data_IF_854662558384
#
_entry.id   IF_854662558384
#
_cell.length_a   1.000
_cell.length_b   1.000
_cell.length_c   1.000
_cell.angle_alpha   90.00
_cell.angle_beta   90.00
_cell.angle_gamma   90.00
#
_symmetry.space_group_name_H-M   'P 1'
#
loop_
_entity.id
_entity.type
_entity.pdbx_description
1 polymer ?
#
# COMPACT_ATOMS: atom_id res chain seq x y z
N UNK A 1 -30.82 -16.52 -10.40
CA UNK A 1 -29.97 -15.61 -11.05
C UNK A 1 -29.57 -14.72 -10.15
N UNK A 2 -30.18 -13.25 -10.27
CA UNK A 2 -30.41 -12.21 -9.34
C UNK A 2 -29.84 -12.68 -8.21
N UNK A 3 -30.06 -13.46 -7.21
CA UNK A 3 -29.65 -13.58 -5.55
C UNK A 3 -28.19 -14.17 -5.75
N UNK A 4 -27.61 -15.12 -6.77
CA UNK A 4 -25.97 -15.12 -6.85
C UNK A 4 -25.26 -14.30 -7.53
N UNK A 5 -25.66 -13.77 -8.20
CA UNK A 5 -25.01 -12.48 -8.95
C UNK A 5 -24.75 -11.51 -7.75
N UNK A 6 -25.61 -11.03 -7.10
CA UNK A 6 -25.98 -10.18 -5.95
C UNK A 6 -25.12 -10.59 -4.39
N UNK A 7 -25.12 -11.95 -4.35
CA UNK A 7 -24.09 -12.50 -3.19
C UNK A 7 -22.91 -12.16 -3.58
N UNK A 8 -22.30 -12.61 -5.33
CA UNK A 8 -20.82 -12.62 -5.79
C UNK A 8 -20.26 -11.18 -5.28
N UNK A 9 -20.95 -10.17 -5.74
CA UNK A 9 -20.70 -8.69 -5.69
C UNK A 9 -20.49 -8.68 -4.03
N UNK A 10 -21.38 -9.07 -3.69
CA UNK A 10 -21.39 -8.79 -1.72
C UNK A 10 -19.37 -9.40 -1.54
N UNK A 11 -19.99 -10.52 -1.64
CA UNK A 11 -18.51 -11.33 -1.32
C UNK A 11 -16.88 -10.51 -1.83
N UNK A 12 -17.49 -10.03 -3.56
CA UNK A 12 -16.39 -9.31 -3.46
C UNK A 12 -15.98 -7.99 -2.91
N UNK A 13 -16.89 -7.09 -2.56
CA UNK A 13 -16.56 -5.45 -1.89
C UNK A 13 -15.91 -6.43 -0.25
N UNK A 14 -16.61 -7.46 0.06
CA UNK A 14 -16.10 -7.78 1.44
C UNK A 14 -14.61 -8.48 1.55
N UNK A 15 -14.17 -9.05 0.35
CA UNK A 15 -13.34 -9.46 0.62
C UNK A 15 -12.11 -8.13 0.36
N UNK A 16 -11.84 -7.23 -0.85
CA UNK A 16 -11.74 -5.89 -0.95
C UNK A 16 -11.53 -5.20 0.13
N UNK A 17 -12.43 -4.70 1.18
CA UNK A 17 -12.80 -3.51 2.19
C UNK A 17 -12.55 -4.33 3.09
N UNK A 18 -12.58 -4.99 3.56
CA UNK A 18 -13.03 -5.97 5.22
C UNK A 18 -11.58 -7.13 5.80
N UNK A 19 -10.84 -7.38 4.73
CA UNK A 19 -9.29 -8.02 5.13
C UNK A 19 -8.09 -7.02 5.53
N UNK A 20 -7.62 -6.53 6.52
CA UNK A 20 -6.89 -6.01 7.19
C UNK A 20 -5.32 -6.09 6.77
N UNK A 21 -4.67 -5.13 5.94
CA UNK A 21 -3.49 -5.60 5.88
C UNK A 21 -2.46 -3.89 6.30
N UNK A 22 -1.37 -3.88 5.83
CA UNK A 22 -0.21 -2.68 6.44
C UNK A 22 0.16 -1.88 5.28
N UNK A 23 -0.07 -0.82 5.49
CA UNK A 23 0.89 0.32 4.06
C UNK A 23 1.61 1.17 5.00
N UNK A 24 2.64 1.53 3.98
CA UNK A 24 2.71 3.16 4.52
C UNK A 24 2.19 4.34 4.41
N UNK A 25 1.52 5.44 5.53
CA UNK A 25 1.12 5.90 5.48
C UNK A 25 1.66 7.11 5.70
N UNK A 26 2.93 7.60 6.20
CA UNK A 26 3.32 8.49 6.18
C UNK A 26 4.76 8.78 5.41
N UNK A 27 5.78 9.42 5.44
CA UNK A 27 7.01 9.58 5.10
C UNK A 27 7.43 10.83 5.55
N UNK A 28 8.76 11.11 6.19
CA UNK A 28 9.67 12.43 6.44
C UNK A 28 10.80 11.80 5.91
N UNK A 29 11.20 12.61 4.93
CA UNK A 29 12.56 13.01 3.75
C UNK A 29 13.02 14.02 4.28
N UNK A 30 14.58 13.74 4.48
CA UNK A 30 15.49 15.01 5.16
C UNK A 30 15.62 15.79 3.74
N UNK A 31 15.49 17.57 4.51
CA UNK A 31 14.98 18.32 3.43
C UNK A 31 14.49 18.35 2.58
N UNK A 32 13.09 17.57 2.73
CA UNK A 32 11.84 17.59 1.68
C UNK A 32 10.60 18.30 2.61
N UNK A 33 10.25 19.30 2.56
CA UNK A 33 8.85 20.16 3.25
C UNK A 33 7.38 19.81 2.79
N UNK A 34 7.58 19.68 1.57
CA UNK A 34 6.46 19.07 1.29
C UNK A 34 6.29 18.41 -0.15
N UNK A 35 5.14 17.77 -1.10
CA UNK A 35 5.45 16.45 -1.14
C UNK A 35 5.62 17.20 -3.24
N UNK A 36 5.40 18.54 -3.36
CA UNK A 36 6.27 19.28 -4.80
C UNK A 36 7.56 19.71 -4.78
N UNK A 37 8.36 19.62 -3.37
CA UNK A 37 9.82 19.88 -3.58
C UNK A 37 10.43 18.90 -4.42
N UNK A 38 11.38 19.27 -5.28
CA UNK A 38 12.43 18.75 -5.96
C UNK A 38 13.91 18.93 -5.09
N UNK A 39 14.10 18.04 -5.20
CA UNK A 39 15.58 17.53 -4.44
C UNK A 39 16.83 16.88 -5.19
N UNK A 40 17.83 17.89 -5.01
CA UNK A 40 18.94 17.91 -6.08
C UNK A 40 19.69 15.97 -6.25
N UNK A 41 19.86 15.58 -6.93
CA UNK A 41 20.68 14.12 -7.28
C UNK A 41 19.48 13.00 -7.14
N UNK A 42 17.90 13.40 -6.95
CA UNK A 42 17.27 12.20 -7.07
C UNK A 42 16.46 12.73 -8.28
N UNK A 43 16.19 11.97 -9.40
CA UNK A 43 15.81 11.55 -10.98
C UNK A 43 14.63 11.88 -10.59
N UNK A 44 13.52 11.40 -9.79
CA UNK A 44 12.21 11.54 -9.63
C UNK A 44 11.98 12.52 -8.80
N UNK A 45 10.88 13.66 -8.74
CA UNK A 45 10.24 14.27 -8.28
C UNK A 45 9.46 13.50 -6.53
N UNK A 46 9.19 14.91 -5.83
CA UNK A 46 9.11 13.62 -4.55
C UNK A 46 7.67 12.98 -4.40
N UNK A 47 6.41 13.74 -5.28
CA UNK A 47 5.16 12.91 -5.36
C UNK A 47 5.41 11.68 -6.11
N UNK A 48 6.43 11.54 -7.09
CA UNK A 48 6.54 10.12 -8.37
C UNK A 48 7.38 9.55 -6.86
N UNK A 49 7.95 9.89 -5.88
CA UNK A 49 8.69 8.81 -5.59
C UNK A 49 7.64 8.21 -4.03
N UNK A 50 6.44 9.42 -3.49
CA UNK A 50 5.26 8.75 -2.73
C UNK A 50 4.44 8.31 -3.81
N UNK A 51 4.48 8.04 -4.70
CA UNK A 51 3.38 6.99 -5.86
C UNK A 51 4.47 5.75 -5.16
N UNK A 52 5.47 5.54 -5.81
CA UNK A 52 6.18 4.39 -5.55
C UNK A 52 6.04 4.09 -4.20
N UNK A 53 6.73 4.62 -3.56
CA UNK A 53 6.45 3.95 -1.92
C UNK A 53 4.75 3.49 -1.81
N UNK A 54 4.09 4.02 -2.13
CA UNK A 54 2.60 3.63 -2.36
C UNK A 54 2.50 1.88 -2.41
N UNK A 55 2.98 1.64 -3.67
CA UNK A 55 3.33 0.10 -4.24
C UNK A 55 4.25 -1.34 -3.42
N UNK A 56 5.11 -0.36 -2.27
CA UNK A 56 5.62 -1.46 -1.43
C UNK A 56 4.63 -2.02 -0.01
N UNK A 57 5.16 -3.52 -0.70
CA UNK A 57 4.36 -4.59 -0.10
C UNK A 57 4.84 -5.16 0.98
N UNK A 58 4.27 -4.51 2.37
CA UNK A 58 4.60 -4.57 3.63
C UNK A 58 4.05 -5.34 4.46
N UNK A 59 4.57 -6.44 5.30
CA UNK A 59 3.82 -7.10 6.51
C UNK A 59 4.44 -7.23 7.42
N UNK A 60 3.47 -7.30 8.63
CA UNK A 60 4.07 -6.75 10.31
C UNK A 60 3.40 -8.19 11.18
N UNK A 61 4.14 -8.52 12.11
CA UNK A 61 3.81 -10.27 12.47
C UNK A 61 3.16 -9.59 13.81
N UNK A 62 3.21 -8.28 14.07
CA UNK A 62 2.86 -7.57 15.53
C UNK A 62 2.20 -6.23 15.63
N UNK A 63 2.23 -5.73 16.19
CA UNK A 63 1.22 -4.62 16.46
C UNK A 63 0.63 -3.61 15.23
N UNK A 64 -0.01 -2.20 15.40
CA UNK A 64 -0.95 -2.09 13.96
C UNK A 64 0.26 -0.78 13.53
N UNK A 65 1.18 -0.27 13.95
CA UNK A 65 2.30 0.26 13.18
C UNK A 65 3.95 0.51 13.85
N UNK A 66 4.51 0.81 12.82
CA UNK A 66 6.30 0.68 13.38
C UNK A 66 6.46 1.70 12.60
N UNK A 67 7.78 2.41 12.73
CA UNK A 67 8.64 3.10 11.69
C UNK A 67 9.61 2.71 11.43
N UNK A 68 10.11 2.91 10.19
CA UNK A 68 11.44 2.22 9.57
C UNK A 68 11.98 3.07 8.83
N UNK A 69 13.05 3.25 8.83
CA UNK A 69 14.18 4.39 7.92
C UNK A 69 14.90 3.69 6.78
N UNK A 70 15.26 4.41 5.66
CA UNK A 70 15.36 4.14 4.75
C UNK A 70 16.97 5.19 4.57
N UNK A 71 18.07 4.59 4.35
CA UNK A 71 19.08 5.15 4.10
C UNK A 71 19.96 4.97 2.79
N UNK A 72 20.25 5.43 1.72
CA UNK A 72 20.98 4.56 0.37
C UNK A 72 22.34 6.29 0.38
N UNK A 73 22.96 6.46 -0.22
CA UNK A 73 23.78 6.88 -0.59
C UNK A 73 24.18 6.34 -2.08
N UNK A 74 23.90 7.95 -2.83
CA UNK A 74 24.33 7.84 -4.25
C UNK A 74 25.37 7.59 -5.01
N UNK A 75 25.75 7.48 -6.26
CA UNK A 75 24.55 7.16 -7.06
C UNK A 75 23.94 5.78 -7.18
N UNK A 76 23.08 5.50 -7.57
CA UNK A 76 22.17 4.06 -7.39
C UNK A 76 20.77 4.23 -7.22
N UNK A 77 20.30 2.85 -7.79
CA UNK A 77 18.96 2.81 -7.53
C UNK A 77 18.79 2.58 -6.20
N UNK A 78 17.38 3.12 -5.79
CA UNK A 78 16.87 2.72 -4.36
C UNK A 78 15.95 2.08 -4.25
N UNK A 79 15.67 1.00 -3.68
CA UNK A 79 14.60 -0.33 -3.77
C UNK A 79 13.86 -0.47 -2.57
N UNK A 80 12.87 -0.87 -2.71
CA UNK A 80 12.17 -1.14 -1.42
C UNK A 80 13.19 -2.52 -0.28
N UNK A 81 13.75 -3.36 -1.18
CA UNK A 81 15.23 -3.69 -0.23
C UNK A 81 16.05 -3.42 0.61
N UNK A 82 15.97 -1.68 0.64
CA UNK A 82 16.98 -0.44 1.05
C UNK A 82 16.70 -0.01 2.34
N UNK A 83 15.40 -0.63 2.69
CA UNK A 83 14.12 -0.35 3.83
C UNK A 83 14.73 -1.06 4.82
N UNK A 84 15.73 -0.61 5.59
CA UNK A 84 15.97 -0.68 7.13
C UNK A 84 14.87 -1.65 7.70
N UNK A 85 14.17 -2.99 7.38
CA UNK A 85 13.26 -3.76 8.81
C UNK A 85 13.74 -4.27 9.98
N UNK A 86 12.82 -4.48 11.03
CA UNK A 86 13.08 -4.36 12.07
C UNK A 86 12.62 -6.24 12.09
N UNK A 87 12.67 -7.37 13.36
CA UNK A 87 12.29 -8.44 12.86
C UNK A 87 10.67 -8.47 13.08
N UNK A 88 10.35 -7.62 13.25
CA UNK A 88 8.48 -7.34 13.30
C UNK A 88 7.99 -6.82 11.71
N UNK A 89 8.97 -6.54 10.81
CA UNK A 89 8.41 -6.19 9.51
C UNK A 89 9.21 -6.96 8.46
N UNK A 90 8.49 -7.28 7.65
CA UNK A 90 8.62 -7.79 6.16
C UNK A 90 8.26 -7.10 4.90
N UNK A 91 9.74 -6.58 4.07
CA UNK A 91 8.82 -6.61 2.71
C UNK A 91 8.56 -7.19 1.85
N UNK A 92 7.84 -7.16 1.09
CA UNK A 92 7.58 -8.33 0.48
C UNK A 92 8.21 -8.36 -0.73
N UNK A 93 7.95 -7.19 -1.53
CA UNK A 93 8.54 -6.78 -2.63
C UNK A 93 9.95 -5.88 -2.76
N UNK A 94 10.84 -6.76 -2.49
CA UNK A 94 12.37 -5.78 -2.07
C UNK A 94 12.90 -5.41 -3.26
N UNK A 95 12.88 -5.87 -4.51
CA UNK A 95 13.15 -5.69 -6.00
C UNK A 95 12.15 -4.16 -6.37
N UNK A 96 11.64 -4.00 -5.91
CA UNK A 96 10.66 -2.57 -6.09
C UNK A 96 11.36 -1.26 -5.60
N UNK A 97 11.56 -0.76 -7.52
CA UNK A 97 12.31 0.85 -7.55
C UNK A 97 11.54 2.05 -6.77
N UNK A 98 11.97 2.78 -5.92
CA UNK A 98 11.33 3.89 -5.16
C UNK A 98 11.73 4.53 -5.84
N UNK A 99 13.13 5.44 -6.31
CA UNK A 99 13.84 6.00 -6.72
C UNK A 99 15.24 5.95 -7.33
N UNK A 100 15.82 6.99 -8.13
CA UNK A 100 17.21 6.56 -8.68
C UNK A 100 18.11 7.82 -8.10
N UNK A 101 19.07 7.79 -7.70
CA UNK A 101 20.13 8.73 -7.04
C UNK A 101 21.54 8.97 -8.62
N UNK A 102 21.38 10.39 -8.93
CA UNK A 102 22.10 10.02 -9.60
C UNK A 102 22.89 11.10 -9.79
N UNK A 103 23.80 11.38 -8.37
CA UNK A 103 24.80 11.61 -7.80
C UNK A 103 25.17 11.41 -6.51
N UNK A 104 26.29 11.73 -5.60
CA UNK A 104 26.61 11.69 -4.73
C UNK A 104 26.06 11.95 -3.59
N UNK A 105 24.44 11.46 -3.72
CA UNK A 105 24.16 12.37 -2.45
C UNK A 105 23.41 11.26 -1.86
N UNK A 106 22.86 11.50 -0.41
CA UNK A 106 22.18 11.10 0.69
C UNK A 106 21.07 11.00 0.84
N UNK A 107 19.76 9.99 0.71
CA UNK A 107 18.77 9.80 0.91
C UNK A 107 18.43 9.14 2.25
N UNK A 108 17.36 9.83 3.02
CA UNK A 108 17.18 9.95 3.81
C UNK A 108 15.75 9.93 4.48
N UNK A 109 15.14 8.72 4.69
CA UNK A 109 13.63 8.75 4.88
C UNK A 109 13.14 7.81 6.17
N UNK A 110 12.30 7.88 6.84
CA UNK A 110 11.40 7.99 7.78
C UNK A 110 10.30 7.33 7.09
N UNK A 111 9.26 6.29 7.33
CA UNK A 111 8.37 5.53 6.60
C UNK A 111 7.84 5.25 8.09
N UNK A 112 6.29 5.38 8.35
CA UNK A 112 5.67 5.03 8.91
C UNK A 112 4.39 3.90 8.40
N UNK A 113 4.35 2.99 9.37
CA UNK A 113 3.29 2.07 8.78
C UNK A 113 2.81 1.68 9.61
N UNK A 114 1.19 1.57 8.82
CA UNK A 114 0.16 1.68 9.87
C UNK A 114 -0.88 0.41 9.39
N UNK A 115 -1.43 -0.60 10.07
CA UNK A 115 -2.65 -1.78 10.14
C UNK A 115 -4.31 -0.36 9.30
N UNK A 116 -4.91 -1.47 8.68
CA UNK A 116 -6.02 -0.79 8.50
C UNK A 116 -6.70 -1.15 7.13
N UNK A 117 -7.52 -1.07 6.75
CA UNK A 117 -8.77 -1.66 5.72
C UNK A 117 -8.95 -0.96 4.65
N UNK A 118 -9.29 -1.51 3.43
CA UNK A 118 -9.52 -1.54 2.11
C UNK A 118 -8.62 -0.23 2.05
N UNK A 119 -8.74 0.77 1.29
CA UNK A 119 -8.10 1.93 0.47
C UNK A 119 -8.56 3.28 1.18
N UNK A 120 -7.58 3.84 1.55
CA UNK A 120 -7.76 5.12 2.44
C UNK A 120 -7.16 6.27 1.89
N UNK A 121 -7.68 7.01 1.63
CA UNK A 121 -6.89 8.53 0.79
C UNK A 121 -6.38 9.28 1.87
N UNK A 122 -5.32 9.77 1.51
CA UNK A 122 -4.45 10.56 2.98
C UNK A 122 -5.65 12.10 3.67
N UNK A 123 -6.19 12.22 2.81
CA UNK A 123 -7.29 13.29 2.76
C UNK A 123 -8.44 13.05 4.17
N UNK A 124 -8.62 11.75 3.95
CA UNK A 124 -9.39 11.40 4.74
C UNK A 124 -9.10 10.61 6.41
N UNK A 125 -7.61 10.77 6.11
CA UNK A 125 -6.89 10.38 7.49
C UNK A 125 -6.65 11.77 8.51
N UNK A 126 -6.61 13.25 7.51
CA UNK A 126 -6.42 14.36 8.40
C UNK A 126 -7.44 14.17 9.11
N UNK A 127 -7.00 14.83 10.68
CA UNK A 127 -7.87 14.97 11.99
C UNK A 127 -8.05 16.57 11.99
N UNK A 128 -9.30 17.13 11.96
CA UNK A 128 -9.61 18.31 11.80
C UNK A 128 -8.95 19.56 12.76
N UNK A 129 -8.19 18.33 14.01
CA UNK A 129 -7.49 19.51 14.95
C UNK A 129 -5.96 19.34 14.76
N UNK A 130 -5.43 18.84 13.68
CA UNK A 130 -4.12 18.80 13.06
C UNK A 130 -3.67 20.40 12.35
N UNK A 131 -4.23 21.37 12.71
CA UNK A 131 -3.70 22.70 11.84
C UNK A 131 -2.74 23.02 12.32
N UNK A 132 -1.66 22.27 13.05
CA UNK A 132 -0.56 21.99 13.07
C UNK A 132 0.29 20.85 12.33
N UNK A 133 -0.27 20.71 10.99
CA UNK A 133 0.74 20.25 10.20
C UNK A 133 2.26 20.02 10.74
N UNK A 134 2.90 19.13 11.48
CA UNK A 134 4.45 18.96 11.19
C UNK A 134 4.83 18.82 10.12
N UNK A 135 5.47 20.02 10.17
CA UNK A 135 6.42 20.48 8.73
C UNK A 135 7.46 19.20 8.12
N UNK A 136 7.06 18.74 6.89
CA UNK A 136 7.91 17.75 6.80
C UNK A 136 7.48 16.59 6.51
N UNK A 137 6.29 15.88 7.42
CA UNK A 137 5.43 14.75 7.26
C UNK A 137 4.66 14.93 6.24
N UNK A 138 4.98 13.94 5.32
CA UNK A 138 4.24 13.68 3.92
C UNK A 138 2.80 12.28 4.19
N UNK A 139 2.09 12.55 3.74
CA UNK A 139 0.43 11.65 3.96
C UNK A 139 0.37 11.33 2.17
N UNK A 140 0.59 9.99 2.92
CA UNK A 140 0.26 8.81 1.14
C UNK A 140 -1.59 8.29 1.43
N UNK A 141 -1.98 8.36 0.41
CA UNK A 141 -3.20 7.61 -0.03
C UNK A 141 -2.28 6.09 0.56
N UNK A 142 -3.23 4.84 1.03
CA UNK A 142 -2.98 3.92 1.74
C UNK A 142 -3.72 3.05 1.04
N UNK A 143 -3.30 1.89 0.19
CA UNK A 143 -4.29 0.60 -0.40
C UNK A 143 -3.65 -0.18 1.39
N UNK A 144 -4.77 -0.85 1.89
CA UNK A 144 -4.27 -1.49 3.18
C UNK A 144 -4.38 -3.08 2.73
N UNK A 145 -5.59 -3.33 1.87
CA UNK A 145 -5.79 -4.80 1.57
C UNK A 145 -5.00 -5.38 0.53
N UNK A 146 -4.18 -6.60 1.24
CA UNK A 146 -3.74 -8.23 0.58
C UNK A 146 -4.64 -8.43 -0.38
N UNK A 147 -5.65 -7.94 -0.53
CA UNK A 147 -6.33 -8.85 -2.01
C UNK A 147 -6.46 -7.89 -2.78
N UNK A 148 -5.91 -7.63 -4.16
CA UNK A 148 -5.62 -7.40 -5.45
C UNK A 148 -6.85 -6.83 -5.97
N UNK A 149 -7.31 -8.37 -6.22
CA UNK A 149 -8.33 -8.31 -7.23
C UNK A 149 -9.56 -9.54 -7.05
N UNK A 150 -10.68 -9.01 -6.83
CA UNK A 150 -11.60 -10.39 -7.07
C UNK A 150 -12.41 -9.59 -8.64
N UNK A 151 -12.35 -11.12 -9.02
CA UNK A 151 -13.60 -11.18 -10.05
C UNK A 151 -14.55 -12.64 -9.84
N UNK A 152 -15.83 -12.77 -9.96
CA UNK A 152 -16.68 -13.75 -9.92
C UNK A 152 -17.62 -14.20 -10.75
N UNK A 153 -18.35 -15.40 -10.75
CA UNK A 153 -18.59 -15.83 -12.30
C UNK A 153 -20.41 -17.00 -11.20
N UNK A 154 -21.17 -16.93 -12.27
CA UNK A 154 -22.04 -17.97 -11.49
C UNK A 154 -22.02 -18.89 -12.83
N UNK A 155 -22.08 -19.97 -12.31
CA UNK A 155 -22.32 -20.94 -13.23
C UNK A 155 -23.40 -21.89 -12.71
N UNK A 156 -23.78 -22.58 -13.77
CA UNK A 156 -24.92 -23.48 -13.95
C UNK A 156 -24.47 -24.63 -13.50
N UNK A 157 -25.00 -24.99 -12.12
CA UNK A 157 -24.55 -26.34 -11.22
C UNK A 157 -25.66 -27.48 -11.54
N UNK A 158 -25.13 -28.96 -11.32
CA UNK A 158 -26.57 -29.77 -11.52
C UNK A 158 -25.47 -30.93 -10.36
N UNK A 159 -26.52 -30.71 -9.20
CA UNK A 159 -26.88 -31.50 -8.40
C UNK A 159 -27.68 -32.82 -8.37
N UNK A 160 -26.95 -34.17 -8.39
CA UNK A 160 -28.23 -35.23 -8.77
C UNK A 160 -29.43 -34.77 -10.28
N UNK A 161 -30.50 -34.47 -9.70
CA UNK A 161 -31.41 -34.44 -10.73
C UNK A 161 -32.03 -32.99 -11.01
N UNK A 162 -31.04 -32.17 -9.86
CA UNK A 162 -31.62 -30.54 -10.14
C UNK A 162 -31.01 -30.26 -10.55
N UNK A 163 -31.30 -29.27 -11.37
CA UNK A 163 -30.62 -28.13 -12.48
C UNK A 163 -30.83 -26.68 -12.10
N UNK A 164 -31.97 -26.14 -11.28
CA UNK A 164 -31.95 -25.15 -10.93
C UNK A 164 -31.34 -24.69 -9.77
N UNK A 165 -29.64 -24.78 -9.43
CA UNK A 165 -28.72 -24.56 -8.76
C UNK A 165 -27.65 -23.75 -9.55
N UNK A 166 -26.87 -22.60 -8.41
CA UNK A 166 -26.44 -22.32 -9.42
C UNK A 166 -24.43 -22.33 -8.46
N UNK A 167 -23.54 -22.31 -9.05
CA UNK A 167 -22.33 -22.15 -9.34
C UNK A 167 -21.77 -20.88 -8.74
N UNK A 168 -21.18 -20.56 -7.59
CA UNK A 168 -20.34 -18.69 -7.27
C UNK A 168 -18.98 -19.39 -7.15
N UNK A 169 -17.98 -18.97 -8.61
CA UNK A 169 -16.92 -19.35 -8.40
C UNK A 169 -16.08 -18.16 -8.30
N UNK A 170 -15.00 -17.95 -7.37
CA UNK A 170 -14.86 -16.46 -6.81
C UNK A 170 -12.65 -16.69 -7.81
N UNK A 171 -12.12 -15.59 -8.26
CA UNK A 171 -10.90 -15.73 -8.24
C UNK A 171 -10.63 -14.80 -7.80
N UNK A 172 -9.84 -15.05 -6.52
CA UNK A 172 -9.13 -14.01 -6.10
C UNK A 172 -7.55 -14.30 -6.26
N UNK A 173 -6.92 -12.91 -6.38
CA UNK A 173 -5.27 -12.70 -6.77
C UNK A 173 -5.00 -11.74 -5.26
N UNK A 174 -3.98 -11.84 -4.75
CA UNK A 174 -3.62 -11.55 -3.66
C UNK A 174 -1.84 -10.97 -4.08
#
# INVERSE_FOLDING_TARGET
DVCSSDLGNALRRVLLSSIPGFAITEVEIDGVLHEYTTVEGLQEDVLEVLLNLKDVAIRMHSGDSDTLELKKQGPGIVTAGDIKTSHNVEVLNPGHVIANLTKDVALNMRLTISRGFGYQPAAARRRPDEETRTIGKLMLDASFSPVRRVAYAVEAARVEQRTDLDKLVLDIET
#
